data_IF_997153179020
#
_entry.id   IF_997153179020
#
_cell.length_a   1.000
_cell.length_b   1.000
_cell.length_c   1.000
_cell.angle_alpha   90.00
_cell.angle_beta   90.00
_cell.angle_gamma   90.00
#
_symmetry.space_group_name_H-M   'P 1'
#
loop_
_entity.id
_entity.type
_entity.pdbx_description
1 polymer ?
#
# COMPACT_ATOMS: atom_id res chain seq x y z
N UNK A 1 11.80 -2.70 -6.84
CA UNK A 1 12.23 -3.88 -5.83
C UNK A 1 11.44 -4.26 -5.05
N UNK A 2 11.19 -3.45 -4.19
CA UNK A 2 10.36 -3.97 -2.90
C UNK A 2 8.99 -3.55 -3.48
N UNK A 3 8.31 -3.01 -4.60
CA UNK A 3 7.29 -3.50 -4.81
C UNK A 3 6.66 -4.47 -5.78
N UNK A 4 7.35 -5.09 -6.15
CA UNK A 4 8.08 -6.42 -6.99
C UNK A 4 7.48 -7.46 -5.75
N UNK A 5 8.72 -7.23 -4.88
CA UNK A 5 8.14 -8.48 -3.74
C UNK A 5 7.13 -8.59 -3.28
N UNK A 6 6.47 -7.02 -2.69
CA UNK A 6 5.33 -6.75 -2.21
C UNK A 6 3.68 -7.78 -2.98
N UNK A 7 4.14 -7.57 -4.81
CA UNK A 7 3.52 -8.41 -5.11
C UNK A 7 3.38 -9.79 -5.20
N UNK A 8 4.68 -10.30 -5.21
CA UNK A 8 4.40 -12.09 -4.29
C UNK A 8 4.08 -12.15 -3.35
N UNK A 9 4.13 -11.62 -2.45
CA UNK A 9 4.09 -11.64 -0.66
C UNK A 9 2.23 -11.04 -0.55
N UNK A 10 1.83 -10.56 -1.73
CA UNK A 10 0.23 -9.87 -0.89
C UNK A 10 -0.62 -11.61 -1.20
N UNK A 11 -0.54 -12.26 -2.09
CA UNK A 11 -1.80 -13.57 -1.87
C UNK A 11 -1.82 -13.98 -0.77
N UNK A 12 -0.02 -14.48 -0.36
CA UNK A 12 -0.08 -14.68 0.87
C UNK A 12 -0.58 -14.72 2.21
N UNK A 13 -0.25 -12.91 2.19
CA UNK A 13 -0.92 -12.33 3.08
C UNK A 13 -2.41 -12.00 3.47
N UNK A 14 -2.97 -11.77 2.36
CA UNK A 14 -4.35 -12.11 2.05
C UNK A 14 -5.44 -12.95 2.34
N UNK A 15 -4.61 -14.41 2.19
CA UNK A 15 -4.96 -15.30 2.35
C UNK A 15 -4.90 -15.88 4.11
N UNK A 16 -3.48 -15.43 4.82
CA UNK A 16 -3.19 -15.53 5.79
C UNK A 16 -4.24 -14.62 7.20
N UNK A 17 -4.77 -13.23 6.48
CA UNK A 17 -5.47 -12.69 7.24
C UNK A 17 -6.84 -13.09 7.22
N UNK A 18 -7.69 -13.51 5.88
CA UNK A 18 -8.47 -14.53 5.77
C UNK A 18 -8.73 -15.57 7.04
N UNK A 19 -7.43 -16.38 7.27
CA UNK A 19 -7.77 -17.64 7.63
C UNK A 19 -7.62 -17.25 9.13
N UNK A 20 -6.75 -16.05 9.34
CA UNK A 20 -6.76 -15.77 11.23
C UNK A 20 -8.10 -15.15 11.42
N UNK A 21 -8.81 -14.35 10.47
CA UNK A 21 -10.23 -13.80 10.96
C UNK A 21 -11.28 -14.93 11.45
N UNK A 22 -10.66 -16.00 10.24
CA UNK A 22 -12.04 -17.06 10.65
C UNK A 22 -12.15 -18.14 12.20
N UNK A 23 -10.32 -18.13 12.21
CA UNK A 23 -9.58 -18.69 13.45
C UNK A 23 -10.20 -17.66 15.15
N UNK A 24 -10.01 -16.60 14.99
CA UNK A 24 -10.77 -15.45 15.80
C UNK A 24 -12.11 -15.66 15.83
N UNK A 25 -12.71 -15.40 14.78
CA UNK A 25 -14.32 -15.35 14.31
C UNK A 25 -15.61 -14.95 15.81
N UNK A 26 -15.50 -16.29 16.32
CA UNK A 26 -15.78 -16.62 17.54
C UNK A 26 -15.73 -16.38 19.03
N UNK A 27 -14.60 -15.70 19.00
CA UNK A 27 -14.30 -14.78 20.19
C UNK A 27 -14.66 -13.13 20.20
N UNK A 28 -14.69 -12.79 19.04
CA UNK A 28 -15.16 -11.74 18.84
C UNK A 28 -16.31 -11.39 19.33
N UNK A 29 -15.90 -9.98 19.91
CA UNK A 29 -17.59 -9.43 19.99
C UNK A 29 -18.59 -8.86 18.77
N UNK A 30 -19.98 -8.78 18.35
CA UNK A 30 -20.22 -8.34 17.70
C UNK A 30 -20.33 -7.34 16.41
N UNK A 31 -19.68 -6.10 17.41
CA UNK A 31 -19.08 -4.95 16.94
C UNK A 31 -17.81 -5.47 16.15
N UNK A 32 -16.78 -6.06 16.76
CA UNK A 32 -15.74 -6.52 16.15
C UNK A 32 -15.98 -6.91 14.44
N UNK A 33 -16.99 -8.18 14.87
CA UNK A 33 -16.89 -8.86 13.80
C UNK A 33 -17.26 -7.92 12.54
N UNK A 34 -18.19 -7.53 12.46
CA UNK A 34 -18.53 -6.42 11.55
C UNK A 34 -17.63 -5.09 11.19
N UNK A 35 -16.58 -4.81 12.17
CA UNK A 35 -16.00 -4.01 11.74
C UNK A 35 -14.63 -4.69 10.76
N UNK A 36 -14.20 -5.76 11.17
CA UNK A 36 -12.84 -6.47 10.72
C UNK A 36 -13.76 -7.28 9.23
N UNK A 37 -14.67 -7.85 9.04
CA UNK A 37 -14.97 -7.77 7.67
C UNK A 37 -15.06 -6.89 6.77
N UNK A 38 -15.53 -5.74 7.24
CA UNK A 38 -15.31 -4.33 6.74
C UNK A 38 -14.05 -3.48 6.02
N UNK A 39 -13.07 -3.74 7.01
CA UNK A 39 -11.69 -3.16 7.06
C UNK A 39 -10.80 -4.67 6.12
N UNK A 40 -11.22 -5.45 6.29
CA UNK A 40 -10.31 -6.44 5.50
C UNK A 40 -10.73 -6.57 4.13
N UNK A 41 -11.97 -5.88 3.55
CA UNK A 41 -12.51 -5.69 2.58
C UNK A 41 -12.38 -5.16 1.91
N UNK A 42 -11.83 -3.48 2.70
CA UNK A 42 -10.91 -2.33 2.26
C UNK A 42 -9.80 -2.46 1.72
N UNK A 43 -9.10 -3.29 2.82
CA UNK A 43 -7.89 -3.63 2.82
C UNK A 43 -7.46 -4.10 1.94
N UNK A 44 -7.93 -5.43 1.68
CA UNK A 44 -7.41 -6.34 0.24
C UNK A 44 -7.64 -5.15 -1.43
N UNK A 45 -8.98 -4.58 -1.29
CA UNK A 45 -9.39 -3.70 -2.20
C UNK A 45 -8.21 -2.39 -2.25
N UNK A 46 -7.81 -2.03 -1.41
CA UNK A 46 -7.10 -0.68 -1.28
C UNK A 46 -5.47 -1.12 -1.95
N UNK A 47 -5.13 -2.42 -1.22
CA UNK A 47 -3.71 -3.36 -1.60
C UNK A 47 -3.27 -3.40 -3.06
N UNK A 48 -4.82 -3.90 -3.43
CA UNK A 48 -5.21 -4.58 -5.13
C UNK A 48 -4.93 -3.17 -5.49
N UNK A 49 -5.18 -2.26 -5.54
CA UNK A 49 -5.44 -0.76 -6.07
C UNK A 49 -4.21 -0.47 -6.56
N UNK A 50 -3.52 0.05 -5.24
CA UNK A 50 -1.81 0.61 -4.85
C UNK A 50 -1.39 -0.49 -5.26
N UNK A 51 -1.14 -1.66 -5.36
CA UNK A 51 0.01 -2.15 -6.47
C UNK A 51 0.22 -2.05 -7.98
N UNK A 52 -1.47 -2.30 -7.90
CA UNK A 52 -1.23 -1.53 -9.61
C UNK A 52 -0.92 -0.47 -10.08
N UNK A 53 -1.12 0.54 -9.54
CA UNK A 53 -0.45 2.01 -9.67
C UNK A 53 0.72 1.85 -9.52
N UNK A 54 1.42 1.54 -8.15
CA UNK A 54 2.69 0.93 -7.82
C UNK A 54 3.30 0.74 -9.44
N UNK A 55 2.50 -0.32 -10.68
CA UNK A 55 3.21 -0.97 -11.69
C UNK A 55 3.39 0.34 -12.75
N UNK A 56 2.11 0.92 -12.85
CA UNK A 56 1.19 1.56 -13.84
C UNK A 56 2.57 2.33 -13.63
N UNK A 57 2.76 3.37 -12.59
CA UNK A 57 3.22 4.48 -12.28
C UNK A 57 5.20 4.36 -12.69
N UNK A 58 5.37 3.23 -12.10
CA UNK A 58 7.12 2.70 -12.11
C UNK A 58 6.83 2.32 -13.91
N UNK A 59 6.35 1.56 -14.80
CA UNK A 59 6.76 1.44 -16.31
C UNK A 59 6.39 2.47 -16.61
N UNK A 60 5.28 3.19 -16.62
CA UNK A 60 5.15 4.41 -17.83
C UNK A 60 5.17 5.76 -17.43
N UNK A 61 6.58 6.01 -16.09
CA UNK A 61 6.99 6.93 -15.58
C UNK A 61 5.85 7.87 -15.23
N UNK A 62 4.84 7.55 -14.76
CA UNK A 62 3.47 8.72 -14.75
C UNK A 62 3.32 9.05 -13.38
N UNK A 63 4.02 10.62 -13.04
CA UNK A 63 3.70 10.94 -11.90
C UNK A 63 2.31 10.75 -10.95
N UNK A 64 1.13 11.13 -12.03
CA UNK A 64 0.04 10.91 -11.85
C UNK A 64 -0.36 9.46 -10.51
N UNK A 65 0.06 8.44 -11.18
CA UNK A 65 -0.04 7.15 -10.99
C UNK A 65 0.96 7.12 -9.74
N UNK A 66 2.17 7.57 -9.37
CA UNK A 66 2.93 7.06 -8.56
C UNK A 66 2.44 8.34 -7.05
N UNK A 67 1.68 9.29 -7.38
CA UNK A 67 0.87 10.24 -6.84
C UNK A 67 -0.49 9.25 -5.96
N UNK A 68 -1.02 8.56 -6.90
CA UNK A 68 -2.36 7.84 -6.29
C UNK A 68 -1.24 6.75 -5.45
N UNK A 69 -0.87 5.91 -6.18
CA UNK A 69 -0.01 4.78 -4.79
C UNK A 69 0.91 5.58 -3.76
N UNK A 70 1.01 6.38 -3.80
CA UNK A 70 2.05 7.31 -2.38
C UNK A 70 0.67 7.98 -1.54
N UNK A 71 -0.27 8.29 -2.35
CA UNK A 71 -1.59 8.40 -1.10
C UNK A 71 -2.53 7.76 -0.46
N UNK A 72 -2.90 6.08 -1.72
CA UNK A 72 -3.07 4.98 -0.72
C UNK A 72 -2.34 4.95 0.11
N UNK A 73 -0.76 4.78 -0.13
CA UNK A 73 -0.21 4.09 0.79
C UNK A 73 -0.21 4.90 2.44
N UNK A 74 0.11 6.07 2.42
CA UNK A 74 -0.23 7.01 3.71
C UNK A 74 -1.31 7.51 3.92
N UNK A 75 -2.51 7.10 3.49
CA UNK A 75 -3.87 8.04 3.72
C UNK A 75 -4.60 6.66 4.10
N UNK A 76 -4.66 5.57 3.24
CA UNK A 76 -5.78 4.43 3.62
C UNK A 76 -5.08 3.33 4.58
N UNK A 77 -3.69 2.78 3.75
CA UNK A 77 -3.35 1.66 3.98
C UNK A 77 -2.32 1.50 5.23
N UNK A 78 -1.70 2.75 5.77
CA UNK A 78 -0.95 2.87 6.98
C UNK A 78 -2.06 2.61 7.99
N UNK A 79 -2.61 3.57 7.71
CA UNK A 79 -4.07 3.58 9.09
C UNK A 79 -4.36 2.08 9.23
N UNK A 80 -4.66 1.65 7.92
CA UNK A 80 -5.93 -0.10 8.34
C UNK A 80 -4.66 -0.61 8.92
N UNK A 81 -3.29 -0.90 8.62
CA UNK A 81 -2.40 -1.76 8.82
C UNK A 81 -2.13 -1.71 10.35
N UNK A 82 -1.91 -0.48 11.42
CA UNK A 82 -2.24 0.56 12.37
C UNK A 82 -2.92 -0.10 13.25
N UNK A 83 -3.79 -0.21 12.45
CA UNK A 83 -5.32 -0.93 12.94
C UNK A 83 -5.66 -2.13 13.52
N UNK A 84 -4.52 -2.75 12.05
CA UNK A 84 -4.92 -4.08 13.03
C UNK A 84 -3.77 -4.66 14.06
N UNK A 85 -2.58 -3.72 13.76
CA UNK A 85 -1.74 -4.32 14.28
C UNK A 85 -1.72 -4.19 15.92
N UNK A 86 -1.88 -2.54 16.12
CA UNK A 86 -1.84 -1.88 17.40
C UNK A 86 -3.27 -2.31 18.47
N UNK A 87 -4.46 -2.47 17.36
CA UNK A 87 -5.92 -2.74 18.46
C UNK A 87 -5.96 -4.34 19.14
N UNK A 88 -5.87 -3.99 20.63
CA UNK A 88 -6.43 -5.40 21.50
C UNK A 88 -7.07 -6.05 21.05
N UNK A 89 -8.34 -5.21 20.76
CA UNK A 89 -9.89 -5.59 20.98
C UNK A 89 -9.92 -6.36 19.28
N UNK A 90 -9.18 -6.59 18.25
CA UNK A 90 -8.34 -7.29 16.90
C UNK A 90 -8.53 -8.40 17.45
N UNK A 91 -7.80 -8.99 18.57
CA UNK A 91 -7.00 -10.17 19.26
C UNK A 91 -6.38 -10.61 17.95
N UNK A 92 -5.72 -9.77 17.67
CA UNK A 92 -4.36 -10.16 16.63
C UNK A 92 -3.77 -11.29 17.24
N UNK A 93 -3.51 -12.53 16.28
CA UNK A 93 -2.98 -13.53 15.97
C UNK A 93 -1.18 -13.63 16.15
N UNK A 94 -0.35 -14.24 16.64
CA UNK A 94 1.20 -14.12 16.39
C UNK A 94 1.14 -13.92 14.81
N UNK A 95 0.12 -14.79 13.89
CA UNK A 95 0.77 -15.51 12.87
C UNK A 95 0.89 -14.22 12.18
N UNK A 96 -0.50 -13.61 11.88
CA UNK A 96 -0.94 -12.31 11.94
C UNK A 96 -0.59 -11.07 11.80
N UNK A 97 0.52 -10.74 13.12
CA UNK A 97 1.31 -9.88 13.97
C UNK A 97 2.47 -9.92 13.30
N UNK A 98 2.80 -10.88 12.82
CA UNK A 98 3.86 -11.38 11.85
C UNK A 98 3.85 -10.53 10.40
N UNK A 99 2.76 -11.17 9.40
CA UNK A 99 2.61 -10.81 8.33
C UNK A 99 2.31 -9.22 8.18
N UNK A 100 1.40 -9.15 9.35
CA UNK A 100 0.88 -7.63 9.10
C UNK A 100 2.55 -6.52 9.22
N UNK A 101 3.17 -6.89 10.59
CA UNK A 101 4.69 -6.36 10.11
C UNK A 101 5.66 -6.27 9.01
N UNK A 102 5.52 -7.34 8.53
CA UNK A 102 5.95 -7.26 7.05
C UNK A 102 6.06 -6.42 6.32
N UNK A 103 4.52 -6.23 6.15
CA UNK A 103 4.14 -5.68 5.01
C UNK A 103 3.75 -4.48 5.24
N UNK A 104 4.01 -3.95 6.60
CA UNK A 104 3.98 -2.66 7.53
C UNK A 104 5.47 -1.77 6.98
N UNK A 105 6.56 -2.62 7.24
CA UNK A 105 8.27 -2.57 6.54
C UNK A 105 8.11 -1.91 4.77
N UNK A 106 7.66 -3.16 4.41
CA UNK A 106 7.21 -2.88 3.25
C UNK A 106 6.64 -1.66 2.54
N UNK A 107 5.28 -1.19 3.25
CA UNK A 107 4.79 0.08 3.07
C UNK A 107 5.64 1.48 3.90
N UNK A 108 6.44 1.45 4.44
CA UNK A 108 6.87 2.52 4.85
C UNK A 108 8.07 2.57 4.15
N UNK A 109 9.10 1.49 3.74
CA UNK A 109 9.79 1.70 2.59
C UNK A 109 9.08 2.22 1.08
N UNK A 110 8.36 1.72 1.19
CA UNK A 110 7.20 2.40 -0.62
C UNK A 110 6.90 3.89 -0.37
N UNK A 111 6.39 4.10 0.54
CA UNK A 111 6.43 5.16 1.12
C UNK A 111 7.20 6.52 0.98
N UNK A 112 8.58 6.13 1.19
CA UNK A 112 9.52 7.05 1.29
C UNK A 112 10.62 6.82 0.13
N UNK A 113 10.06 5.65 -0.98
CA UNK A 113 11.11 6.00 -1.66
C UNK A 113 9.85 6.21 -3.01
N UNK A 114 8.87 5.77 -2.83
CA UNK A 114 7.56 6.54 -4.05
C UNK A 114 7.76 8.69 -3.92
N UNK A 115 8.10 8.92 -2.38
CA UNK A 115 8.06 10.46 -2.45
C UNK A 115 9.26 10.93 -3.23
N UNK A 116 10.31 10.04 -3.08
CA UNK A 116 11.62 10.67 -3.74
C UNK A 116 11.34 10.42 -5.31
N UNK A 117 11.28 9.14 -6.10
CA UNK A 117 10.54 9.24 -6.99
C UNK A 117 9.64 10.25 -7.62
N UNK A 118 8.94 10.59 -6.94
CA UNK A 118 7.97 11.80 -7.26
C UNK A 118 8.96 13.00 -7.44
N UNK A 119 9.53 13.43 -6.78
CA UNK A 119 10.73 14.30 -6.51
C UNK A 119 11.40 14.27 -7.98
N UNK A 120 12.21 13.56 -8.39
CA UNK A 120 13.25 13.38 -9.22
C UNK A 120 12.35 13.18 -10.63
N UNK A 121 11.21 12.60 -10.54
CA UNK A 121 10.82 12.89 -11.90
C UNK A 121 9.88 13.89 -12.66
N UNK A 122 9.61 15.03 -11.22
CA UNK A 122 8.79 16.14 -11.51
C UNK A 122 10.07 17.07 -12.38
N UNK A 123 11.40 16.89 -11.48
CA UNK A 123 12.51 17.38 -11.96
C UNK A 123 12.88 17.40 -13.42
N UNK A 124 12.86 16.18 -13.50
CA UNK A 124 12.96 15.66 -15.26
C UNK A 124 12.03 16.14 -16.19
N UNK A 125 10.62 15.76 -15.82
CA UNK A 125 9.89 16.59 -16.54
C UNK A 125 9.80 18.21 -16.64
N UNK A 126 10.46 18.75 -15.90
CA UNK A 126 10.89 20.30 -16.13
C UNK A 126 11.89 20.44 -16.94
N UNK A 127 12.87 19.84 -16.93
CA UNK A 127 13.95 19.70 -17.82
C UNK A 127 13.53 19.39 -19.23
N UNK A 128 12.95 19.00 -19.36
CA UNK A 128 12.53 17.77 -20.48
C UNK A 128 11.31 19.32 -21.24
N UNK A 129 11.16 19.66 -20.38
CA UNK A 129 9.80 20.90 -21.08
C UNK A 129 10.49 22.42 -21.25
N UNK A 130 11.75 22.64 -20.66
CA UNK A 130 12.67 24.04 -20.74
C UNK A 130 13.65 23.11 -22.48
N UNK A 131 13.97 22.32 -22.73
CA UNK A 131 14.45 22.07 -23.20
C UNK A 131 13.78 21.62 -25.00
N UNK A 132 12.68 21.87 -24.47
CA UNK A 132 11.77 21.87 -25.71
C UNK A 132 11.34 22.92 -25.91
N UNK A 133 11.35 24.37 -24.86
CA UNK A 133 11.25 25.58 -25.46
C UNK A 133 12.44 26.24 -26.07
N UNK A 134 13.65 25.86 -25.80
CA UNK A 134 14.80 26.42 -26.54
C UNK A 134 14.80 25.51 -27.63
N UNK A 135 14.72 24.62 -28.22
CA UNK A 135 14.45 23.86 -29.49
C UNK A 135 13.36 24.89 -30.44
N UNK A 136 12.63 25.20 -29.81
CA UNK A 136 11.27 26.10 -30.57
C UNK A 136 11.79 27.32 -31.29
N UNK A 137 12.64 27.97 -30.14
CA UNK A 137 13.21 29.40 -30.19
C UNK A 137 14.45 29.35 -31.22
N UNK A 138 14.89 28.15 -31.49
CA UNK A 138 16.02 28.21 -33.10
C UNK A 138 15.32 27.98 -34.10
#
# INVERSE_FOLDING_TARGET
MAVHLNICFAPFLFIAEVSCLVLKYSYLSVTYKVTLIAVLLVYILVEGIRLFLAVVGNLGEKIPAISGFWTLSLILQLPIVVFLLLNPAVVPLPFEITMLSIHLLFLLIEIGASFLAMKTMSAQQIRLFKMMIEESER
#
